data_IF_887201691466
#
_entry.id   IF_887201691466
#
_cell.length_a   1.000
_cell.length_b   1.000
_cell.length_c   1.000
_cell.angle_alpha   90.00
_cell.angle_beta   90.00
_cell.angle_gamma   90.00
#
_symmetry.space_group_name_H-M   'P 1'
#
loop_
_entity.id
_entity.type
_entity.pdbx_description
1 polymer ?
#
# COMPACT_ATOMS: atom_id res chain seq x y z
N UNK A 1 -20.46 -5.64 3.90
CA UNK A 1 -19.80 -5.81 2.24
C UNK A 1 -19.40 -7.05 2.50
N UNK A 2 -18.20 -7.16 2.77
CA UNK A 2 -17.31 -8.81 1.94
C UNK A 2 -18.93 -10.02 2.07
N UNK A 3 -19.70 -10.18 3.12
CA UNK A 3 -20.86 -11.46 2.99
C UNK A 3 -21.33 -10.82 1.60
N UNK A 4 -21.41 -9.89 0.61
CA UNK A 4 -22.61 -9.87 -0.32
C UNK A 4 -21.44 -9.93 -1.53
N UNK A 5 -20.15 -9.82 -1.28
CA UNK A 5 -19.41 -10.45 -2.44
C UNK A 5 -18.87 -11.88 -2.20
N UNK A 6 -19.88 -12.49 -1.46
CA UNK A 6 -19.46 -13.41 -1.70
C UNK A 6 -18.11 -14.28 -0.87
N UNK A 7 -17.57 -13.96 0.28
CA UNK A 7 -16.57 -13.73 0.51
C UNK A 7 -16.95 -14.21 1.83
N UNK A 8 -16.04 -15.65 2.40
CA UNK A 8 -15.91 -15.90 3.66
C UNK A 8 -14.85 -15.72 4.87
N UNK A 9 -13.75 -15.08 4.57
CA UNK A 9 -12.49 -14.46 5.19
C UNK A 9 -12.13 -13.17 4.48
N UNK A 10 -11.77 -12.11 5.53
CA UNK A 10 -10.89 -11.25 4.92
C UNK A 10 -9.67 -11.61 4.37
N UNK A 11 -8.82 -12.76 3.90
CA UNK A 11 -7.99 -13.20 3.37
C UNK A 11 -8.64 -13.30 1.88
N UNK A 12 -10.19 -13.52 1.72
CA UNK A 12 -9.93 -13.74 0.76
C UNK A 12 -10.06 -12.60 -0.57
N UNK A 13 -10.49 -11.28 0.70
CA UNK A 13 -10.07 -10.02 -0.12
C UNK A 13 -8.75 -9.89 -0.96
N UNK A 14 -9.01 -9.75 -2.16
CA UNK A 14 -7.67 -9.86 -3.34
C UNK A 14 -7.70 -8.08 -3.60
N UNK A 15 -6.47 -7.86 -4.32
CA UNK A 15 -6.83 -6.74 -5.28
C UNK A 15 -7.24 -6.42 -6.40
N UNK A 16 -7.78 -7.44 -6.79
CA UNK A 16 -8.36 -6.81 -8.19
C UNK A 16 -9.93 -6.76 -7.51
N UNK A 17 -10.59 -6.98 -6.20
CA UNK A 17 -11.87 -7.24 -5.96
C UNK A 17 -11.97 -5.17 -5.43
N UNK A 18 -10.85 -4.52 -5.57
CA UNK A 18 -10.57 -3.05 -5.07
C UNK A 18 -10.48 -2.22 -6.40
N UNK A 19 -11.60 -1.66 -6.95
CA UNK A 19 -11.47 -0.18 -8.08
C UNK A 19 -11.42 0.39 -7.56
N UNK A 20 -10.06 1.30 -8.45
CA UNK A 20 -10.07 2.52 -8.23
C UNK A 20 -10.01 4.06 -9.17
N UNK A 21 -10.21 5.01 -9.56
CA UNK A 21 -9.95 5.78 -10.90
C UNK A 21 -8.98 6.55 -10.67
N UNK A 22 -8.14 5.97 -11.86
CA UNK A 22 -6.61 6.81 -11.72
C UNK A 22 -6.74 7.69 -12.80
N UNK A 23 -7.63 8.01 -13.97
CA UNK A 23 -7.64 8.65 -14.41
C UNK A 23 -8.86 9.25 -15.02
N UNK A 24 -9.35 10.35 -15.15
CA UNK A 24 -10.46 11.04 -15.58
C UNK A 24 -11.93 9.80 -16.68
N UNK A 25 -11.19 8.86 -17.29
CA UNK A 25 -11.75 8.36 -17.89
C UNK A 25 -11.66 6.41 -17.87
N UNK A 26 -10.36 6.13 -16.89
CA UNK A 26 -9.77 4.89 -16.48
C UNK A 26 -10.28 4.37 -15.25
N UNK A 27 -10.69 3.45 -15.15
CA UNK A 27 -10.79 2.30 -13.57
C UNK A 27 -10.05 1.22 -13.61
N UNK A 28 -8.64 1.36 -12.46
CA UNK A 28 -8.40 0.08 -12.61
C UNK A 28 -7.97 -0.19 -11.33
N UNK A 29 -8.13 -1.80 -11.47
CA UNK A 29 -7.94 -2.72 -10.02
C UNK A 29 -6.49 -2.42 -9.26
N UNK A 30 -6.47 -2.07 -7.80
CA UNK A 30 -5.41 -2.45 -7.09
C UNK A 30 -4.18 -3.35 -7.79
N UNK A 31 -4.48 -4.89 -8.40
CA UNK A 31 -3.84 -5.39 -8.86
C UNK A 31 -2.42 -4.87 -9.98
N UNK A 32 -3.07 -4.12 -10.58
CA UNK A 32 -2.77 -2.86 -12.08
C UNK A 32 -1.95 -1.48 -11.89
N UNK A 33 -2.38 -1.27 -10.60
CA UNK A 33 -1.90 0.31 -10.29
C UNK A 33 -0.74 -0.07 -8.89
N UNK A 34 -0.56 -1.18 -7.99
CA UNK A 34 0.57 -1.45 -7.02
C UNK A 34 1.20 -2.67 -7.66
N UNK A 35 2.91 -2.45 -7.37
CA UNK A 35 3.82 -3.99 -7.51
C UNK A 35 3.44 -4.25 -5.49
N UNK A 36 2.80 -5.39 -5.57
CA UNK A 36 2.48 -5.95 -3.95
C UNK A 36 3.74 -6.75 -3.78
N UNK A 37 3.83 -6.27 -2.15
CA UNK A 37 5.13 -6.42 -1.46
C UNK A 37 5.21 -7.84 -0.93
N UNK A 38 6.41 -8.73 -1.03
CA UNK A 38 6.49 -9.95 0.04
C UNK A 38 7.13 -9.77 1.13
N UNK A 39 6.81 -10.38 2.12
CA UNK A 39 7.88 -10.09 3.69
C UNK A 39 9.07 -10.04 3.10
N UNK A 40 9.16 -8.93 3.81
CA UNK A 40 10.97 -8.53 3.57
C UNK A 40 11.44 -8.17 2.94
N UNK A 41 10.78 -7.35 1.68
CA UNK A 41 10.83 -7.02 0.59
C UNK A 41 11.89 -6.29 0.76
N UNK A 42 11.12 -5.06 1.50
CA UNK A 42 11.86 -3.62 2.20
C UNK A 42 13.14 -3.56 3.10
N UNK A 43 13.56 -5.04 3.75
CA UNK A 43 14.99 -4.92 4.20
C UNK A 43 15.61 -5.55 3.58
N UNK A 44 15.58 -5.85 2.21
CA UNK A 44 16.68 -6.64 1.50
C UNK A 44 17.44 -4.87 1.31
N UNK A 45 18.68 -5.47 0.93
CA UNK A 45 19.65 -4.42 -0.19
C UNK A 45 19.16 -3.89 -1.23
N UNK A 46 18.71 -4.90 -1.94
CA UNK A 46 17.79 -3.93 -3.33
C UNK A 46 16.40 -4.30 -3.55
N UNK A 47 16.23 -2.92 -3.50
CA UNK A 47 15.09 -2.21 -2.85
C UNK A 47 13.83 -2.48 -4.40
N UNK A 48 12.35 -2.63 -4.20
CA UNK A 48 11.82 -2.95 -5.23
C UNK A 48 11.42 -1.03 -5.56
N UNK A 49 12.20 -0.93 -6.86
CA UNK A 49 11.96 0.27 -8.04
C UNK A 49 10.75 1.14 -7.44
N UNK A 50 9.95 0.84 -7.39
CA UNK A 50 8.68 1.61 -6.95
C UNK A 50 8.40 2.34 -5.78
N UNK A 51 9.24 1.60 -4.43
CA UNK A 51 9.24 1.69 -3.17
C UNK A 51 10.93 1.82 -2.84
N UNK A 52 11.72 2.72 -3.95
CA UNK A 52 13.04 2.54 -3.61
C UNK A 52 12.76 4.01 -3.21
N UNK A 53 12.81 4.83 -3.47
CA UNK A 53 12.58 6.59 -3.65
C UNK A 53 11.79 6.61 -2.00
N UNK A 54 10.71 5.95 -1.57
CA UNK A 54 9.98 6.48 -0.19
C UNK A 54 10.78 5.60 0.67
N UNK A 55 11.10 4.36 0.74
CA UNK A 55 11.95 4.00 1.47
C UNK A 55 13.52 4.77 2.13
N UNK A 56 14.02 5.38 0.98
CA UNK A 56 15.50 6.25 1.26
C UNK A 56 14.59 7.43 2.40
N UNK A 57 13.79 8.16 1.40
CA UNK A 57 12.77 9.18 2.34
C UNK A 57 12.58 8.80 3.88
N UNK A 58 12.29 7.54 4.51
CA UNK A 58 11.46 7.27 5.56
C UNK A 58 12.57 7.78 6.20
N UNK A 59 12.40 8.00 7.81
CA UNK A 59 12.26 8.50 8.57
C UNK A 59 11.52 8.15 10.22
N UNK A 60 12.23 7.37 10.98
CA UNK A 60 11.24 7.06 12.01
C UNK A 60 11.04 8.10 13.08
N UNK A 61 12.27 9.11 13.17
CA UNK A 61 12.24 10.48 13.76
C UNK A 61 10.92 11.40 13.43
N UNK A 62 10.46 11.45 12.22
CA UNK A 62 9.79 12.34 11.41
C UNK A 62 8.82 12.82 12.47
N UNK A 63 7.95 11.44 12.75
CA UNK A 63 6.69 11.34 13.90
C UNK A 63 6.92 12.73 15.25
N UNK A 64 7.99 12.40 15.56
CA UNK A 64 8.26 13.12 17.08
C UNK A 64 7.93 14.39 16.72
N UNK A 65 6.22 14.95 17.46
CA UNK A 65 6.53 16.23 17.45
C UNK A 65 7.11 16.52 18.49
N UNK A 66 7.81 17.93 18.58
CA UNK A 66 8.36 18.49 19.41
C UNK A 66 7.15 19.51 19.96
N UNK A 67 6.47 18.72 21.00
CA UNK A 67 5.02 19.25 21.33
C UNK A 67 5.93 20.66 22.74
N UNK A 68 5.90 21.83 22.40
CA UNK A 68 6.01 22.46 23.67
C UNK A 68 5.13 22.13 24.93
N UNK A 69 6.10 21.83 26.16
CA UNK A 69 5.14 21.95 27.00
C UNK A 69 4.86 23.35 27.78
N UNK A 70 3.48 23.59 27.54
CA UNK A 70 2.82 25.27 27.63
C UNK A 70 2.85 24.63 29.12
#
# INVERSE_FOLDING_TARGET
MMGAMGLEKTDDLKPWHLMRRTEAYEIRNYSEIYDFLKPGDLLKKSLPVSYARAVEAANAESFNDIHPSV
#
